data_IF_265727740106
#
_entry.id   IF_265727740106
#
_cell.length_a   1.000
_cell.length_b   1.000
_cell.length_c   1.000
_cell.angle_alpha   90.00
_cell.angle_beta   90.00
_cell.angle_gamma   90.00
#
_symmetry.space_group_name_H-M   'P 1'
#
loop_
_entity.id
_entity.type
_entity.pdbx_description
1 polymer ?
#
# COMPACT_ATOMS: atom_id res chain seq x y z
N UNK A 1 -14.46 -18.54 -7.79
CA UNK A 1 -14.34 -17.71 -8.33
C UNK A 1 -13.39 -16.90 -7.81
N UNK A 2 -12.44 -16.42 -8.93
CA UNK A 2 -11.12 -15.42 -8.02
C UNK A 2 -11.82 -14.56 -7.57
N UNK A 3 -11.51 -14.01 -5.93
CA UNK A 3 -11.49 -12.95 -5.78
C UNK A 3 -10.50 -11.79 -5.93
N UNK A 4 -11.01 -11.13 -6.49
CA UNK A 4 -10.02 -10.32 -7.65
C UNK A 4 -9.73 -9.15 -6.11
N UNK A 5 -9.47 -9.47 -5.23
CA UNK A 5 -8.46 -9.05 -3.75
C UNK A 5 -7.30 -7.80 -4.72
N UNK A 6 -7.45 -7.64 -5.28
CA UNK A 6 -6.05 -6.51 -5.83
C UNK A 6 -6.27 -6.11 -3.89
N UNK A 7 -5.25 -6.20 -3.40
CA UNK A 7 -4.38 -5.34 -2.62
C UNK A 7 -3.67 -4.54 -2.76
N UNK A 8 -4.28 -3.26 -3.37
CA UNK A 8 -3.92 -1.92 -3.36
C UNK A 8 -2.86 -0.99 -2.52
N UNK A 9 -1.69 -0.89 -2.16
CA UNK A 9 -1.30 -0.24 -0.86
C UNK A 9 -2.03 1.30 -1.30
N UNK A 10 -2.42 1.39 -0.35
CA UNK A 10 -3.16 3.05 -0.13
C UNK A 10 -2.28 4.11 0.63
N UNK A 11 -1.44 5.09 -0.52
CA UNK A 11 -0.70 5.77 0.09
C UNK A 11 -1.02 7.38 0.16
N UNK A 12 -1.52 7.43 1.28
CA UNK A 12 -2.72 8.62 2.01
C UNK A 12 -1.28 9.26 2.53
N UNK A 13 -1.59 10.86 2.98
CA UNK A 13 -1.03 11.69 3.18
C UNK A 13 0.76 11.97 3.13
N UNK A 14 1.45 12.94 4.05
CA UNK A 14 2.97 12.84 4.16
C UNK A 14 3.60 11.78 4.39
N UNK A 15 4.90 11.68 3.74
CA UNK A 15 5.78 10.36 3.66
C UNK A 15 5.35 8.79 3.71
N UNK A 16 4.07 8.41 2.99
CA UNK A 16 3.73 6.98 2.11
C UNK A 16 4.46 6.81 1.36
N UNK A 17 4.98 7.84 0.58
CA UNK A 17 6.16 7.59 -0.67
C UNK A 17 7.81 7.11 0.01
N UNK A 18 8.20 7.26 1.38
CA UNK A 18 9.04 7.57 1.68
C UNK A 18 9.46 8.95 2.32
N UNK A 19 9.03 9.94 2.45
CA UNK A 19 9.61 11.13 2.98
C UNK A 19 9.73 11.44 4.20
N UNK A 20 9.73 12.56 5.12
CA UNK A 20 9.93 12.53 6.33
C UNK A 20 8.51 12.77 6.57
N UNK A 21 7.58 12.82 6.18
CA UNK A 21 5.97 12.42 7.13
C UNK A 21 5.24 13.72 7.48
N UNK A 22 6.02 14.80 6.99
CA UNK A 22 5.68 16.26 7.38
C UNK A 22 4.81 17.34 6.57
N UNK A 23 3.56 17.71 6.70
CA UNK A 23 2.76 19.44 6.28
C UNK A 23 3.58 20.46 6.22
N UNK A 24 3.82 20.88 5.26
CA UNK A 24 4.23 22.49 5.40
C UNK A 24 3.01 23.35 5.41
N UNK A 25 2.89 24.54 6.18
CA UNK A 25 2.03 25.56 6.13
C UNK A 25 1.58 25.83 4.56
N UNK A 26 2.03 25.65 3.68
CA UNK A 26 1.67 26.01 2.22
C UNK A 26 0.57 24.57 2.01
N UNK A 27 0.14 23.70 2.50
CA UNK A 27 -0.79 22.45 2.65
C UNK A 27 0.42 21.46 2.18
N UNK A 28 1.49 21.61 1.23
CA UNK A 28 2.08 20.44 0.92
C UNK A 28 3.06 19.06 1.75
N UNK A 29 3.31 18.41 0.82
CA UNK A 29 4.53 17.56 1.92
C UNK A 29 5.96 17.96 1.77
N UNK A 30 6.85 18.28 2.47
CA UNK A 30 8.18 18.74 3.22
C UNK A 30 9.22 17.49 2.19
N UNK A 31 10.22 17.67 1.66
CA UNK A 31 11.22 16.95 1.56
C UNK A 31 12.11 17.04 2.28
N UNK A 32 13.03 15.80 2.59
CA UNK A 32 13.87 16.17 3.62
C UNK A 32 14.95 16.97 3.86
N UNK A 33 15.34 17.57 2.73
CA UNK A 33 16.43 18.80 1.65
C UNK A 33 15.57 20.07 2.64
N UNK A 34 14.90 20.43 2.53
CA UNK A 34 13.58 21.26 3.18
C UNK A 34 13.13 21.36 4.64
N UNK A 35 13.39 20.18 4.99
CA UNK A 35 12.93 19.84 6.62
C UNK A 35 12.88 20.98 7.26
N UNK A 36 14.09 21.11 7.99
CA UNK A 36 14.68 21.97 8.77
C UNK A 36 14.42 23.23 8.68
N UNK A 37 14.18 24.11 7.04
CA UNK A 37 14.46 25.38 6.33
C UNK A 37 12.63 25.61 6.54
N UNK A 38 11.88 24.48 6.51
CA UNK A 38 10.61 25.02 6.38
C UNK A 38 9.80 24.67 7.82
N UNK A 39 10.14 23.41 8.41
CA UNK A 39 9.40 22.75 10.07
C UNK A 39 10.17 23.51 11.29
N UNK A 40 11.32 23.93 10.80
CA UNK A 40 12.58 23.95 12.08
C UNK A 40 13.18 22.95 12.34
N UNK A 41 14.27 23.42 13.40
CA UNK A 41 14.86 22.00 13.94
C UNK A 41 13.94 20.88 14.66
N UNK A 42 14.87 19.85 14.94
CA UNK A 42 13.60 18.83 15.72
C UNK A 42 13.25 19.30 17.09
N UNK A 43 11.97 19.35 17.50
CA UNK A 43 11.19 18.14 17.14
C UNK A 43 10.03 19.10 15.91
N UNK A 44 10.42 19.60 14.51
CA UNK A 44 9.51 20.20 13.76
C UNK A 44 8.62 20.65 14.09
N UNK A 45 8.23 21.26 15.01
CA UNK A 45 7.02 22.11 15.43
C UNK A 45 6.58 22.86 14.43
N UNK A 46 7.40 23.62 13.56
CA UNK A 46 6.59 24.30 12.32
C UNK A 46 5.41 23.66 11.39
N UNK A 47 5.69 22.18 11.15
CA UNK A 47 5.06 20.95 10.58
C UNK A 47 3.60 20.35 11.02
N UNK A 48 3.14 20.10 10.20
CA UNK A 48 2.10 19.22 10.69
C UNK A 48 2.65 17.66 10.59
N UNK A 49 2.86 16.73 11.54
CA UNK A 49 3.42 14.91 11.58
C UNK A 49 2.52 14.49 11.11
N UNK A 50 2.47 14.03 9.78
CA UNK A 50 1.00 13.30 9.28
C UNK A 50 1.48 11.30 9.51
N UNK A 51 3.38 11.23 8.93
CA UNK A 51 3.96 9.84 8.97
C UNK A 51 2.56 8.54 9.02
N UNK A 52 1.85 8.93 7.71
CA UNK A 52 1.03 7.71 7.55
C UNK A 52 1.43 6.79 7.26
N UNK A 53 1.50 4.91 8.09
CA UNK A 53 1.96 3.91 7.71
C UNK A 53 1.34 3.70 6.27
N UNK A 54 1.81 2.83 5.67
CA UNK A 54 1.61 2.09 4.69
C UNK A 54 0.35 1.13 5.04
N UNK A 55 -0.89 1.63 4.51
CA UNK A 55 -1.85 0.74 4.81
C UNK A 55 -1.93 -0.54 4.00
N UNK A 56 -1.96 -1.31 4.59
CA UNK A 56 -2.69 -2.30 3.11
C UNK A 56 -3.95 -2.62 3.11
N UNK A 57 -4.65 -1.75 1.97
CA UNK A 57 -5.90 -1.96 1.72
C UNK A 57 -6.97 -3.33 2.14
N UNK A 58 -6.08 -4.57 2.29
CA UNK A 58 -6.46 -5.87 2.79
C UNK A 58 -7.35 -5.53 3.94
N UNK A 59 -6.94 -4.88 4.72
CA UNK A 59 -7.30 -4.66 5.76
C UNK A 59 -9.24 -3.97 6.11
N UNK A 60 -9.36 -3.42 5.28
CA UNK A 60 -10.55 -3.08 5.12
C UNK A 60 -12.06 -4.31 4.72
N UNK A 61 -11.05 -5.08 4.21
CA UNK A 61 -12.14 -6.26 4.01
C UNK A 61 -11.65 -7.43 5.15
N UNK A 62 -12.17 -6.81 6.56
CA UNK A 62 -12.47 -7.53 7.89
C UNK A 62 -12.96 -8.99 7.92
N UNK A 63 -13.73 -9.07 6.41
CA UNK A 63 -14.14 -10.39 6.23
C UNK A 63 -12.90 -11.43 5.45
N UNK A 64 -11.62 -11.36 5.85
CA UNK A 64 -10.89 -12.26 4.81
C UNK A 64 -10.96 -13.70 4.71
N UNK A 65 -10.17 -14.16 4.21
CA UNK A 65 -9.85 -15.84 4.25
C UNK A 65 -9.85 -16.48 5.79
N UNK A 66 -9.00 -15.61 6.58
CA UNK A 66 -9.30 -15.93 8.23
C UNK A 66 -10.80 -16.08 8.73
N UNK A 67 -11.63 -15.45 8.52
CA UNK A 67 -12.79 -15.17 8.97
C UNK A 67 -13.41 -16.74 8.59
N UNK A 68 -13.60 -16.75 7.11
CA UNK A 68 -13.71 -17.61 6.27
C UNK A 68 -13.59 -19.23 7.04
N UNK A 69 -12.50 -19.33 6.96
CA UNK A 69 -12.03 -20.41 8.05
C UNK A 69 -12.59 -20.46 8.99
N UNK A 70 -12.49 -19.75 10.26
CA UNK A 70 -12.89 -19.38 11.31
C UNK A 70 -14.84 -19.97 11.22
N UNK A 71 -15.65 -19.36 10.55
CA UNK A 71 -16.72 -19.88 10.42
C UNK A 71 -16.82 -20.96 9.71
N UNK A 72 -16.68 -21.34 8.66
CA UNK A 72 -16.87 -22.89 8.34
C UNK A 72 -16.07 -24.03 9.48
N UNK A 73 -15.20 -23.86 9.86
CA UNK A 73 -14.84 -24.32 11.45
C UNK A 73 -15.93 -24.80 12.40
N UNK A 74 -16.75 -23.92 12.75
CA UNK A 74 -17.82 -23.34 13.30
C UNK A 74 -18.85 -24.49 12.94
N UNK A 75 -19.37 -24.50 11.52
CA UNK A 75 -20.13 -25.55 11.06
C UNK A 75 -20.12 -26.95 10.52
N UNK A 76 -18.09 -27.16 10.88
CA UNK A 76 -17.72 -28.54 10.78
C UNK A 76 -17.90 -28.60 9.33
N UNK A 77 -17.13 -27.58 8.36
CA UNK A 77 -17.18 -27.60 6.97
C UNK A 77 -15.70 -27.00 6.63
N UNK A 78 -14.90 -27.67 5.63
CA UNK A 78 -13.71 -27.86 5.39
C UNK A 78 -14.19 -26.45 4.23
N UNK A 79 -12.68 -25.23 3.49
CA UNK A 79 -12.98 -24.52 2.71
C UNK A 79 -11.34 -24.80 1.99
N UNK A 80 -11.43 -24.86 0.68
CA UNK A 80 -10.18 -24.78 0.18
C UNK A 80 -10.27 -24.09 -0.94
N UNK A 81 -9.23 -23.40 -0.95
CA UNK A 81 -9.02 -22.22 -1.52
C UNK A 81 -7.98 -22.23 -2.86
N UNK A 82 -9.09 -22.30 -4.47
CA UNK A 82 -7.42 -22.48 -5.36
C UNK A 82 -7.33 -21.44 -5.83
N UNK A 83 -5.93 -21.42 -6.00
CA UNK A 83 -5.25 -20.36 -6.80
C UNK A 83 -5.82 -20.39 -8.22
N UNK A 84 -5.65 -18.71 -8.52
CA UNK A 84 -6.09 -18.24 -10.00
C UNK A 84 -5.06 -18.85 -10.89
N UNK A 85 -5.83 -19.25 -11.94
CA UNK A 85 -4.63 -19.64 -13.37
C UNK A 85 -4.27 -18.19 -13.75
N UNK A 86 -2.69 -18.77 -13.57
CA UNK A 86 -1.67 -17.60 -14.07
C UNK A 86 -1.97 -17.50 -16.04
N UNK A 87 -2.23 -16.00 -16.32
CA UNK A 87 -2.07 -16.01 -17.75
C UNK A 87 -0.84 -16.12 -18.17
N UNK A 88 -0.87 -16.97 -19.38
CA UNK A 88 0.35 -17.24 -19.97
C UNK A 88 0.82 -15.45 -20.78
N UNK A 89 1.72 -14.97 -19.86
CA UNK A 89 2.58 -13.54 -21.09
C UNK A 89 2.82 -13.88 -21.83
N UNK A 90 1.78 -12.59 -23.53
CA UNK A 90 2.62 -13.07 -24.42
C UNK A 90 4.34 -12.55 -24.53
N UNK A 91 4.62 -13.44 -25.08
CA UNK A 91 6.61 -13.02 -25.62
C UNK A 91 6.44 -12.06 -26.07
N UNK A 92 6.86 -10.84 -25.57
CA UNK A 92 7.59 -10.02 -25.88
C UNK A 92 8.78 -9.80 -26.77
N UNK A 93 8.38 -9.54 -28.33
CA UNK A 93 9.20 -9.76 -29.45
C UNK A 93 10.23 -8.54 -28.85
N UNK A 94 11.50 -9.29 -28.96
CA UNK A 94 12.99 -8.53 -28.82
C UNK A 94 13.04 -7.14 -29.97
N UNK A 95 13.47 -6.12 -29.72
CA UNK A 95 13.65 -5.20 -30.66
C UNK A 95 14.59 -5.65 -31.62
N UNK A 96 14.50 -4.93 -32.83
CA UNK A 96 15.36 -5.78 -33.67
C UNK A 96 16.72 -4.95 -33.45
N UNK A 97 17.68 -5.41 -33.59
CA UNK A 97 18.97 -4.65 -33.76
C UNK A 97 19.40 -5.03 -35.18
N UNK A 98 19.53 -3.26 -35.27
CA UNK A 98 20.22 -2.25 -36.35
C UNK A 98 21.89 -2.29 -36.32
N UNK A 99 22.50 -3.28 -36.98
CA UNK A 99 23.96 -2.85 -37.15
C UNK A 99 24.14 -3.87 -38.50
#
# INVERSE_FOLDING_TARGET
MKGRGHCHVVCEGCGCKGGPGYRGPDGRCVGYRDLIRVCGEAPHAGCERECAPVVPACALKALGRVWLKALAASERLSVTFQPADTPKRPAVAAPASTR
#
